data_IF_621745773997
#
_entry.id   IF_621745773997
#
_cell.length_a   1.000
_cell.length_b   1.000
_cell.length_c   1.000
_cell.angle_alpha   90.00
_cell.angle_beta   90.00
_cell.angle_gamma   90.00
#
_symmetry.space_group_name_H-M   'P 1'
#
loop_
_entity.id
_entity.type
_entity.pdbx_description
1 polymer ?
#
# COMPACT_ATOMS: atom_id res chain seq x y z
N UNK A 1 -10.90 15.09 14.33
CA UNK A 1 -11.20 14.07 13.47
C UNK A 1 -9.92 14.07 12.85
N UNK A 2 -8.75 13.62 13.01
CA UNK A 2 -7.63 13.87 12.23
C UNK A 2 -7.65 13.18 10.86
N UNK A 3 -7.87 13.57 9.72
CA UNK A 3 -7.97 13.16 8.77
C UNK A 3 -6.89 12.34 8.19
N UNK A 4 -7.33 11.06 7.58
CA UNK A 4 -6.06 10.21 6.77
C UNK A 4 -4.83 11.12 5.99
N UNK A 5 -5.24 12.06 5.76
CA UNK A 5 -4.17 12.88 5.06
C UNK A 5 -2.57 13.33 6.50
N UNK A 6 -3.24 13.72 7.59
CA UNK A 6 -2.58 14.56 8.03
C UNK A 6 -1.56 13.16 8.78
N UNK A 7 -1.87 11.90 9.05
CA UNK A 7 -1.21 10.61 9.44
C UNK A 7 -0.29 10.52 8.36
N UNK A 8 -0.42 10.28 6.69
CA UNK A 8 0.47 10.51 6.03
C UNK A 8 1.22 10.99 5.63
N UNK A 9 1.38 12.76 5.91
CA UNK A 9 2.36 13.06 5.94
C UNK A 9 3.15 12.82 7.38
N UNK A 10 2.92 12.19 8.58
CA UNK A 10 3.88 11.90 9.48
C UNK A 10 4.58 11.22 9.01
N UNK A 11 4.56 9.92 8.25
CA UNK A 11 5.28 8.96 7.66
C UNK A 11 6.07 9.06 7.16
N UNK A 12 7.47 8.86 7.58
CA UNK A 12 8.80 8.76 7.04
C UNK A 12 8.80 7.96 5.73
N UNK A 13 9.69 8.55 4.53
CA UNK A 13 10.03 7.73 3.47
C UNK A 13 10.93 6.05 3.44
N UNK A 14 10.73 5.72 3.10
CA UNK A 14 11.63 3.80 2.98
C UNK A 14 10.98 3.19 4.02
N UNK A 15 9.72 3.56 4.85
CA UNK A 15 9.08 2.68 6.08
C UNK A 15 9.02 1.12 5.43
N UNK A 16 8.95 0.08 6.05
CA UNK A 16 8.62 -0.88 5.35
C UNK A 16 6.91 -1.39 5.95
N UNK A 17 6.15 -1.66 4.96
CA UNK A 17 5.11 -2.05 4.37
C UNK A 17 4.37 -3.46 4.44
N UNK A 18 3.39 -3.66 5.17
CA UNK A 18 2.66 -4.94 5.10
C UNK A 18 1.03 -4.67 4.50
N UNK A 19 1.02 -4.95 3.11
CA UNK A 19 -0.24 -5.21 2.28
C UNK A 19 -1.00 -6.28 2.05
N UNK A 20 -2.25 -6.09 2.09
CA UNK A 20 -3.18 -7.32 1.94
C UNK A 20 -4.14 -6.84 0.63
N UNK A 21 -3.70 -7.33 -0.30
CA UNK A 21 -3.72 -7.05 -1.45
C UNK A 21 -5.02 -8.21 -1.98
N UNK A 22 -6.11 -7.44 -2.54
CA UNK A 22 -7.20 -8.07 -3.20
C UNK A 22 -6.50 -8.51 -4.23
N UNK A 23 -6.83 -9.71 -4.63
CA UNK A 23 -7.12 -10.77 -5.94
C UNK A 23 -8.51 -10.60 -6.66
N UNK A 24 -7.98 -11.11 -8.11
CA UNK A 24 -9.43 -11.04 -8.89
C UNK A 24 -10.22 -12.32 -8.76
N UNK A 25 -11.29 -12.98 -8.46
CA UNK A 25 -11.96 -13.75 -8.08
C UNK A 25 -11.41 -14.88 -6.71
N UNK A 26 -10.53 -13.88 -5.82
CA UNK A 26 -9.70 -14.58 -4.28
C UNK A 26 -10.61 -13.61 -3.40
N UNK A 27 -11.24 -14.44 -2.90
CA UNK A 27 -11.67 -14.09 -1.32
C UNK A 27 -10.37 -14.13 -0.46
N UNK A 28 -9.42 -14.55 -0.53
CA UNK A 28 -8.43 -14.50 0.44
C UNK A 28 -7.53 -13.12 0.17
N UNK A 29 -6.86 -12.69 1.17
CA UNK A 29 -5.82 -11.21 0.72
C UNK A 29 -4.61 -12.08 0.64
N UNK A 30 -4.11 -11.57 -0.82
CA UNK A 30 -2.71 -11.94 -0.66
C UNK A 30 -1.65 -11.50 -0.16
N UNK A 31 -0.94 -11.29 0.70
CA UNK A 31 -0.04 -10.74 1.34
C UNK A 31 1.50 -10.38 0.66
N UNK A 32 1.83 -8.86 1.11
CA UNK A 32 3.28 -8.48 0.18
C UNK A 32 3.66 -7.78 1.31
N UNK A 33 4.89 -7.47 0.94
CA UNK A 33 6.04 -6.78 1.96
C UNK A 33 6.45 -5.73 1.21
N UNK A 34 6.55 -4.91 1.50
CA UNK A 34 7.31 -3.61 0.92
C UNK A 34 7.91 -2.20 1.85
N UNK A 35 8.08 -1.41 0.42
CA UNK A 35 8.36 -0.32 1.37
C UNK A 35 7.90 0.87 1.04
N UNK A 36 7.16 2.00 1.93
CA UNK A 36 6.31 2.75 1.84
C UNK A 36 7.18 4.27 1.24
N UNK A 37 6.60 4.82 -0.25
CA UNK A 37 7.13 5.43 -1.01
C UNK A 37 6.39 6.96 -1.06
N UNK A 38 6.77 7.82 -0.11
CA UNK A 38 6.25 9.64 0.16
C UNK A 38 6.00 9.90 -1.18
N UNK A 39 4.93 10.77 -1.32
CA UNK A 39 3.99 11.08 -2.41
C UNK A 39 3.71 12.44 -2.24
N UNK A 40 2.81 13.35 -3.12
CA UNK A 40 1.34 13.86 -2.15
C UNK A 40 0.35 13.66 -2.24
N UNK A 41 0.37 13.83 -0.82
CA UNK A 41 -1.08 13.51 -0.37
C UNK A 41 -2.13 13.75 -0.66
N UNK A 42 -2.78 12.86 -0.94
CA UNK A 42 -3.76 11.40 -0.35
C UNK A 42 -2.84 10.59 -0.83
N UNK A 43 -2.14 10.76 -1.97
CA UNK A 43 -1.65 9.29 -2.39
C UNK A 43 0.00 9.30 -2.40
N UNK A 44 0.35 8.29 -2.20
CA UNK A 44 1.51 7.73 -2.01
C UNK A 44 1.97 6.31 -2.70
N UNK A 45 2.91 5.86 -2.69
CA UNK A 45 3.45 4.68 -3.40
C UNK A 45 4.31 3.78 -2.36
N UNK A 46 3.48 2.28 -3.19
CA UNK A 46 4.56 1.34 -2.45
C UNK A 46 5.38 0.77 -3.68
N UNK A 47 6.66 0.52 -3.12
CA UNK A 47 7.66 -0.56 -3.66
C UNK A 47 7.73 -2.17 -2.79
N UNK A 48 7.76 -2.92 -3.85
CA UNK A 48 7.79 -4.42 -3.62
C UNK A 48 8.84 -5.19 -4.30
N UNK A 49 9.33 -5.81 -4.15
CA UNK A 49 10.67 -6.41 -4.68
C UNK A 49 9.88 -7.28 -6.21
N UNK A 50 11.47 -7.17 -7.09
CA UNK A 50 11.04 -7.77 -8.51
C UNK A 50 10.54 -9.16 -8.37
N UNK A 51 9.21 -9.16 -9.01
CA UNK A 51 8.59 -10.30 -9.34
C UNK A 51 7.69 -10.80 -7.97
N UNK A 52 7.66 -10.04 -7.20
CA UNK A 52 6.75 -10.16 -6.16
C UNK A 52 5.28 -9.80 -6.17
N UNK A 53 5.20 -8.70 -6.82
CA UNK A 53 3.69 -8.40 -6.95
C UNK A 53 3.12 -9.00 -8.43
N UNK A 54 1.84 -9.42 -8.47
CA UNK A 54 1.10 -10.02 -9.35
C UNK A 54 -0.12 -9.32 -9.96
N UNK A 55 0.57 -8.18 -10.29
CA UNK A 55 -0.10 -7.33 -11.33
C UNK A 55 -1.30 -7.63 -12.35
N UNK A 56 -1.31 -8.82 -12.80
CA UNK A 56 -2.24 -9.13 -14.13
C UNK A 56 -3.91 -9.82 -12.73
N UNK A 57 -3.27 -10.06 -11.54
CA UNK A 57 -4.49 -10.46 -10.44
C UNK A 57 -4.91 -9.77 -9.36
N UNK A 58 -4.46 -8.62 -9.61
CA UNK A 58 -4.73 -7.44 -8.59
C UNK A 58 -6.07 -7.14 -8.68
N UNK A 59 -7.25 -6.68 -7.87
CA UNK A 59 -8.12 -6.55 -7.74
C UNK A 59 -8.11 -4.60 -7.75
N UNK A 60 -8.34 -3.94 -8.44
CA UNK A 60 -8.36 -2.87 -7.85
C UNK A 60 -9.46 -1.72 -7.64
N UNK A 61 -10.82 -2.61 -7.51
CA UNK A 61 -11.84 -2.39 -7.06
C UNK A 61 -12.01 -2.19 -5.91
N UNK A 62 -11.51 -2.98 -5.25
CA UNK A 62 -11.39 -2.90 -4.00
C UNK A 62 -10.28 -2.29 -2.66
N UNK A 63 -10.80 -2.37 -1.80
CA UNK A 63 -9.89 -1.73 -0.60
C UNK A 63 -8.78 -2.85 -0.27
N UNK A 64 -7.63 -2.35 0.00
CA UNK A 64 -6.45 -2.63 0.33
C UNK A 64 -6.34 -2.21 2.38
N UNK A 65 -5.60 -3.05 2.79
CA UNK A 65 -5.62 -2.54 3.96
C UNK A 65 -3.92 -2.43 4.06
N UNK A 66 -3.47 -1.33 4.61
CA UNK A 66 -1.80 -1.06 4.15
C UNK A 66 -1.55 -1.13 5.93
N UNK A 67 -0.24 -1.86 6.62
CA UNK A 67 0.54 -1.49 7.70
C UNK A 67 1.96 -0.91 7.74
N UNK A 68 2.22 -0.07 8.30
CA UNK A 68 2.98 0.84 7.83
C UNK A 68 3.93 0.49 9.44
N UNK A 69 4.87 0.29 9.47
CA UNK A 69 5.85 -0.14 10.27
C UNK A 69 6.51 1.12 10.94
N UNK A 70 6.70 1.92 11.91
CA UNK A 70 7.07 3.18 12.58
C UNK A 70 8.38 2.95 13.75
N UNK A 71 8.90 1.56 14.05
CA UNK A 71 9.68 0.95 14.81
C UNK A 71 9.11 0.99 16.58
N UNK A 72 7.86 0.50 16.73
CA UNK A 72 7.40 -0.18 18.12
C UNK A 72 6.05 0.73 18.26
N UNK A 73 5.75 1.35 17.06
CA UNK A 73 4.15 1.22 16.65
C UNK A 73 3.56 0.93 15.06
N UNK A 74 2.05 0.33 14.79
CA UNK A 74 1.54 0.15 13.45
C UNK A 74 0.86 0.58 13.32
N UNK A 75 0.58 2.20 11.69
CA UNK A 75 -0.24 2.31 11.64
C UNK A 75 -1.20 1.69 10.58
N UNK A 76 -2.28 1.39 10.70
CA UNK A 76 -2.77 0.44 9.96
C UNK A 76 -4.05 1.61 9.04
N UNK A 77 -4.05 1.58 7.70
CA UNK A 77 -4.86 1.95 7.58
C UNK A 77 -5.46 1.66 5.84
N UNK A 78 -6.52 2.44 5.66
CA UNK A 78 -7.40 1.50 4.53
C UNK A 78 -7.00 2.24 2.94
N UNK A 79 -6.87 2.20 2.06
CA UNK A 79 -6.53 2.95 1.11
C UNK A 79 -7.01 2.04 -0.31
N UNK A 80 -6.88 2.55 -1.67
CA UNK A 80 -7.31 2.24 -2.56
C UNK A 80 -6.49 2.20 -3.51
N UNK A 81 -6.27 1.50 -5.05
CA UNK A 81 -5.28 1.16 -5.63
C UNK A 81 -5.68 2.34 -6.88
N UNK A 82 -4.73 3.15 -7.32
CA UNK A 82 -5.67 3.81 -8.18
C UNK A 82 -4.51 3.20 -9.44
N UNK A 83 -3.70 3.08 -9.31
CA UNK A 83 -2.63 2.75 -10.26
C UNK A 83 -1.35 1.62 -10.38
N UNK A 84 -1.34 1.02 -11.64
CA UNK A 84 -0.02 -0.07 -11.23
C UNK A 84 0.52 0.81 -12.05
N UNK A 85 2.05 1.41 -11.27
CA UNK A 85 2.61 2.29 -12.27
C UNK A 85 3.95 1.49 -12.57
N UNK A 86 4.22 0.27 -12.39
CA UNK A 86 5.64 -0.81 -12.55
C UNK A 86 5.42 -2.15 -12.16
N UNK A 87 5.82 -3.13 -12.84
CA UNK A 87 5.63 -4.56 -12.18
C UNK A 87 5.93 -4.61 -10.78
N UNK A 88 6.61 -3.09 -10.13
CA UNK A 88 7.14 -3.30 -8.61
C UNK A 88 6.28 -2.04 -7.35
N UNK A 89 5.44 -1.23 -8.91
CA UNK A 89 5.36 -0.42 -8.03
C UNK A 89 3.83 -0.14 -7.69
N UNK A 90 3.26 0.31 -6.75
CA UNK A 90 1.55 0.48 -6.45
C UNK A 90 1.43 1.93 -6.49
N UNK A 91 0.82 3.01 -6.81
CA UNK A 91 0.15 4.01 -6.47
C UNK A 91 -1.48 3.82 -5.44
N UNK A 92 -1.33 4.42 -4.61
CA UNK A 92 -2.27 4.48 -3.57
C UNK A 92 -3.08 5.81 -3.19
N UNK A 93 -4.10 5.71 -3.04
CA UNK A 93 -4.89 6.91 -2.50
C UNK A 93 -6.22 6.52 -1.26
#
# INVERSE_FOLDING_TARGET
MTTNIDILQDIPDDKPVRIYLPLIDNKERYRLQGVYQKSNAPAFNLLFQPGTLPVDLVNRDESCIINVDMGGSSISMEAMISSIASNQVLEMK
#
